data_IF_573918844706
#
_entry.id   IF_573918844706
#
_cell.length_a   1.000
_cell.length_b   1.000
_cell.length_c   1.000
_cell.angle_alpha   90.00
_cell.angle_beta   90.00
_cell.angle_gamma   90.00
#
_symmetry.space_group_name_H-M   'P 1'
#
loop_
_entity.id
_entity.type
_entity.pdbx_description
1 polymer ?
#
# COMPACT_ATOMS: atom_id res chain seq x y z
N UNK A 1 -68.84 -11.25 53.32
CA UNK A 1 -67.82 -10.43 52.58
C UNK A 1 -66.25 -10.47 52.76
N UNK A 2 -65.90 -11.28 51.27
CA UNK A 2 -64.91 -12.18 51.38
C UNK A 2 -63.53 -11.62 51.38
N UNK A 3 -62.65 -11.88 51.58
CA UNK A 3 -60.90 -11.51 51.87
C UNK A 3 -60.64 -11.87 50.02
N UNK A 4 -60.11 -11.03 49.87
CA UNK A 4 -58.43 -11.74 48.69
C UNK A 4 -57.82 -10.72 48.64
N UNK A 5 -56.49 -10.66 49.63
CA UNK A 5 -55.37 -10.44 49.00
C UNK A 5 -54.25 -10.88 47.92
N UNK A 6 -54.57 -10.40 46.87
CA UNK A 6 -53.01 -10.81 45.72
C UNK A 6 -52.64 -9.84 45.24
N UNK A 7 -51.46 -8.82 45.42
CA UNK A 7 -50.43 -9.55 45.53
C UNK A 7 -49.89 -10.07 44.42
N UNK A 8 -49.30 -9.73 43.41
CA UNK A 8 -48.98 -9.54 42.36
C UNK A 8 -47.67 -8.46 41.60
N UNK A 9 -46.83 -8.61 42.53
CA UNK A 9 -45.07 -7.59 42.02
C UNK A 9 -44.54 -9.22 41.77
N UNK A 10 -45.11 -8.85 39.60
CA UNK A 10 -43.85 -8.91 39.02
C UNK A 10 -43.02 -8.21 38.89
N UNK A 11 -41.96 -8.22 40.15
CA UNK A 11 -40.59 -8.01 39.88
C UNK A 11 -39.87 -8.60 38.96
N UNK A 12 -39.72 -8.27 37.82
CA UNK A 12 -38.05 -9.23 36.84
C UNK A 12 -37.36 -8.90 38.07
N UNK A 13 -37.14 -10.45 38.14
CA UNK A 13 -35.84 -10.80 38.47
C UNK A 13 -34.57 -10.20 37.66
N UNK A 14 -34.24 -8.76 37.47
CA UNK A 14 -32.78 -8.30 37.62
C UNK A 14 -31.92 -9.08 37.93
N UNK A 15 -32.04 -10.43 38.45
CA UNK A 15 -30.62 -11.14 38.37
C UNK A 15 -29.32 -10.38 38.74
N UNK A 16 -28.20 -10.65 39.25
CA UNK A 16 -27.46 -9.65 39.13
C UNK A 16 -26.63 -9.24 38.26
N UNK A 17 -26.45 -8.26 37.52
CA UNK A 17 -26.03 -7.77 35.90
C UNK A 17 -24.69 -8.20 36.34
N UNK A 18 -24.14 -9.46 36.00
CA UNK A 18 -22.62 -10.01 35.79
C UNK A 18 -22.05 -9.12 35.20
N UNK A 19 -21.06 -8.41 35.64
CA UNK A 19 -20.45 -7.37 35.11
C UNK A 19 -19.70 -7.83 33.74
N UNK A 20 -20.33 -6.94 32.93
CA UNK A 20 -20.12 -7.55 31.53
C UNK A 20 -18.17 -7.86 31.33
N UNK A 21 -18.95 -9.01 30.78
CA UNK A 21 -16.89 -9.28 30.08
C UNK A 21 -16.50 -8.81 29.50
N UNK A 22 -15.79 -7.93 29.87
CA UNK A 22 -14.56 -6.69 29.27
C UNK A 22 -13.96 -7.29 28.29
N UNK A 23 -13.16 -8.82 29.09
CA UNK A 23 -12.13 -9.63 27.92
C UNK A 23 -13.36 -10.84 27.02
N UNK A 24 -14.46 -10.85 26.86
CA UNK A 24 -14.88 -11.38 26.02
C UNK A 24 -15.51 -10.26 25.06
N UNK A 25 -15.79 -9.08 25.23
CA UNK A 25 -16.31 -8.04 24.67
C UNK A 25 -14.64 -7.72 23.66
N UNK A 26 -13.75 -7.76 24.46
CA UNK A 26 -12.76 -7.32 24.00
C UNK A 26 -12.20 -8.01 22.57
N UNK A 27 -12.29 -9.29 22.53
CA UNK A 27 -12.27 -10.33 22.00
C UNK A 27 -12.87 -10.18 20.57
N UNK A 28 -14.11 -10.32 21.08
CA UNK A 28 -15.39 -9.82 20.07
C UNK A 28 -15.34 -8.54 18.89
N UNK A 29 -15.00 -7.74 19.78
CA UNK A 29 -14.44 -6.31 18.86
C UNK A 29 -13.31 -6.53 18.17
N UNK A 30 -12.14 -7.16 18.94
CA UNK A 30 -11.27 -7.57 18.07
C UNK A 30 -11.44 -8.30 16.57
N UNK A 31 -12.26 -9.35 16.62
CA UNK A 31 -12.94 -9.94 15.81
C UNK A 31 -13.62 -9.13 14.47
N UNK A 32 -14.47 -8.44 15.18
CA UNK A 32 -15.48 -7.42 14.44
C UNK A 32 -14.45 -6.23 13.81
N UNK A 33 -13.60 -6.14 14.10
CA UNK A 33 -12.62 -5.03 13.84
C UNK A 33 -11.66 -5.53 12.77
N UNK A 34 -11.35 -6.51 12.95
CA UNK A 34 -10.64 -7.80 11.74
C UNK A 34 -11.30 -8.29 10.68
N UNK A 35 -12.50 -7.94 10.56
CA UNK A 35 -13.20 -8.54 9.33
C UNK A 35 -13.49 -7.10 9.02
N UNK A 36 -13.44 -5.82 9.05
CA UNK A 36 -13.48 -3.95 8.13
C UNK A 36 -12.32 -4.55 6.90
N UNK A 37 -12.97 -4.65 5.90
CA UNK A 37 -12.64 -4.40 4.33
C UNK A 37 -11.99 -3.39 4.46
N UNK A 38 -10.96 -3.21 3.32
CA UNK A 38 -10.25 -1.58 2.83
C UNK A 38 -11.25 -0.90 1.53
N UNK A 39 -12.24 -1.58 1.38
CA UNK A 39 -13.23 -0.99 0.74
C UNK A 39 -13.98 -0.27 1.57
N UNK A 40 -14.71 -1.20 2.66
CA UNK A 40 -15.73 -0.29 3.77
C UNK A 40 -14.50 0.79 4.37
N UNK A 41 -13.67 0.73 4.57
CA UNK A 41 -13.03 2.12 5.09
C UNK A 41 -12.69 2.90 4.31
N UNK A 42 -11.96 3.00 3.37
CA UNK A 42 -11.91 3.22 2.19
C UNK A 42 -12.67 3.29 0.64
N UNK A 43 -13.57 3.99 0.50
CA UNK A 43 -14.01 3.26 -1.10
C UNK A 43 -13.68 3.63 -1.72
N UNK A 44 -13.35 3.10 -2.57
CA UNK A 44 -12.90 3.07 -4.48
C UNK A 44 -11.04 2.07 -4.49
N UNK A 45 -10.88 1.96 -3.07
CA UNK A 45 -9.44 0.98 -3.02
C UNK A 45 -8.92 0.22 -3.69
N UNK A 46 -9.83 -0.76 -3.99
CA UNK A 46 -9.75 -1.86 -4.81
C UNK A 46 -9.54 -1.61 -6.20
N UNK A 47 -10.10 -0.37 -6.98
CA UNK A 47 -10.12 0.39 -8.22
C UNK A 47 -8.83 1.16 -8.04
N UNK A 48 -7.91 1.61 -7.40
CA UNK A 48 -7.01 2.36 -6.80
C UNK A 48 -5.55 1.34 -8.01
N UNK A 49 -5.94 -0.34 -7.47
CA UNK A 49 -5.00 -1.21 -7.99
C UNK A 49 -4.80 -1.73 -9.84
N UNK A 50 -5.96 -1.05 -10.22
CA UNK A 50 -6.11 -1.03 -11.95
C UNK A 50 -5.34 0.29 -11.91
N UNK A 51 -6.10 1.36 -11.77
CA UNK A 51 -5.43 2.62 -12.04
C UNK A 51 -3.71 2.42 -11.90
N UNK A 52 -3.54 2.53 -10.69
CA UNK A 52 -1.84 2.66 -10.40
C UNK A 52 -1.05 1.35 -10.94
N UNK A 53 -1.69 -0.12 -11.47
CA UNK A 53 -1.14 -1.21 -12.57
C UNK A 53 -1.03 -0.42 -13.73
N UNK A 54 -1.98 0.14 -14.41
CA UNK A 54 -2.11 0.48 -15.37
C UNK A 54 -1.07 1.65 -15.53
N UNK A 55 -1.31 3.13 -14.61
CA UNK A 55 -0.42 3.98 -15.01
C UNK A 55 0.95 3.67 -14.80
N UNK A 56 1.33 3.11 -13.44
CA UNK A 56 2.88 2.71 -13.25
C UNK A 56 3.20 1.55 -14.20
N UNK A 57 2.30 0.81 -14.62
CA UNK A 57 3.44 -0.11 -16.08
C UNK A 57 3.44 0.06 -17.19
N UNK A 58 2.12 1.02 -17.57
CA UNK A 58 2.49 1.71 -18.93
C UNK A 58 3.48 2.74 -18.84
N UNK A 59 3.55 3.58 -18.27
CA UNK A 59 4.90 4.70 -17.99
C UNK A 59 6.39 3.74 -17.48
N UNK A 60 6.40 2.85 -16.96
CA UNK A 60 7.14 1.55 -16.76
C UNK A 60 7.34 1.10 -18.28
N UNK A 61 6.74 0.68 -18.91
CA UNK A 61 7.40 0.02 -20.59
C UNK A 61 7.59 1.16 -21.22
N UNK A 62 6.86 2.51 -21.48
CA UNK A 62 7.31 4.01 -22.11
C UNK A 62 8.68 4.00 -21.56
N UNK A 63 8.98 4.20 -20.54
CA UNK A 63 10.25 4.47 -19.98
C UNK A 63 11.06 3.34 -20.46
N UNK A 64 11.43 2.18 -20.55
CA UNK A 64 11.95 1.05 -21.27
C UNK A 64 12.18 1.34 -22.96
N UNK A 65 10.96 1.89 -23.74
CA UNK A 65 10.76 2.17 -24.90
C UNK A 65 12.11 3.27 -24.95
N UNK A 66 11.98 4.68 -24.35
CA UNK A 66 12.72 5.97 -24.45
C UNK A 66 14.06 5.49 -24.19
N UNK A 67 14.21 4.33 -23.19
CA UNK A 67 15.57 3.74 -22.75
C UNK A 67 16.48 3.42 -23.77
N UNK A 68 15.86 2.43 -24.73
CA UNK A 68 15.57 1.40 -25.73
C UNK A 68 15.94 2.24 -26.97
N UNK A 69 15.51 3.19 -27.03
CA UNK A 69 15.43 4.16 -28.29
C UNK A 69 16.74 5.00 -28.21
N UNK A 70 17.04 5.54 -26.57
CA UNK A 70 18.15 6.61 -26.53
C UNK A 70 17.51 7.72 -26.76
N UNK A 71 16.28 8.18 -26.82
CA UNK A 71 15.78 9.50 -26.55
C UNK A 71 15.78 10.35 -25.28
N UNK A 72 15.84 11.74 -25.65
CA UNK A 72 16.14 12.70 -24.76
C UNK A 72 15.70 12.45 -23.45
N UNK A 73 17.19 12.73 -22.50
CA UNK A 73 17.20 12.60 -20.71
C UNK A 73 16.21 13.17 -20.43
N UNK A 74 15.90 14.62 -20.88
CA UNK A 74 15.24 15.42 -20.19
C UNK A 74 13.42 14.59 -20.62
N UNK A 75 13.19 13.80 -21.36
CA UNK A 75 12.22 13.16 -21.72
C UNK A 75 11.42 11.92 -20.28
N UNK A 76 13.03 11.73 -20.36
CA UNK A 76 12.92 10.27 -19.42
C UNK A 76 12.60 11.17 -17.89
N UNK A 77 13.00 12.19 -17.60
CA UNK A 77 12.66 12.57 -16.59
C UNK A 77 11.66 13.02 -16.13
N UNK A 78 11.22 13.79 -17.13
CA UNK A 78 9.72 14.55 -17.20
C UNK A 78 8.52 13.36 -16.65
N UNK A 79 8.76 12.24 -17.62
CA UNK A 79 7.53 11.37 -17.58
C UNK A 79 7.88 10.69 -15.56
N UNK A 80 9.22 10.37 -15.61
CA UNK A 80 9.21 9.94 -13.85
C UNK A 80 8.88 10.83 -12.99
N UNK A 81 8.99 12.16 -12.62
CA UNK A 81 8.61 13.56 -12.09
C UNK A 81 7.05 13.90 -11.93
N UNK A 82 6.33 13.33 -13.52
CA UNK A 82 5.28 13.46 -13.20
C UNK A 82 4.56 12.61 -12.99
N UNK A 83 4.79 10.56 -12.99
CA UNK A 83 4.55 9.78 -12.34
C UNK A 83 4.59 9.93 -10.69
N UNK A 84 5.97 10.70 -10.17
CA UNK A 84 6.22 10.90 -8.56
C UNK A 84 5.84 11.64 -8.20
N UNK A 85 4.77 12.79 -8.95
CA UNK A 85 3.92 13.95 -8.33
C UNK A 85 2.75 13.51 -8.47
N UNK A 86 2.51 12.74 -9.56
CA UNK A 86 1.08 12.33 -9.66
C UNK A 86 0.93 11.10 -8.56
N UNK A 87 1.76 10.40 -8.04
CA UNK A 87 1.23 9.26 -7.12
C UNK A 87 1.13 10.00 -6.03
N UNK A 88 2.26 11.10 -5.93
CA UNK A 88 2.45 11.42 -4.30
C UNK A 88 1.45 12.71 -4.09
N UNK A 89 0.29 13.13 -5.08
CA UNK A 89 -0.50 13.70 -5.32
C UNK A 89 -2.11 12.90 -4.61
N UNK A 90 -2.06 12.28 -5.88
CA UNK A 90 -3.03 10.73 -5.23
C UNK A 90 -2.87 10.45 -3.92
N UNK A 91 -1.81 10.28 -3.56
CA UNK A 91 -1.72 9.76 -2.21
C UNK A 91 -1.71 10.75 -1.15
N UNK A 92 -1.10 11.93 -1.43
CA UNK A 92 -2.03 13.00 -0.45
C UNK A 92 -3.19 13.35 -0.06
N UNK A 93 -3.85 13.39 -1.49
CA UNK A 93 -5.24 13.33 -1.52
C UNK A 93 -6.05 12.12 -0.72
N UNK A 94 -5.83 11.21 -1.42
CA UNK A 94 -6.35 9.65 -0.33
C UNK A 94 -6.18 10.13 1.25
N UNK A 95 -4.81 10.37 2.04
CA UNK A 95 -4.72 10.76 3.65
C UNK A 95 -5.10 11.64 3.53
N UNK A 96 -5.64 12.61 3.02
CA UNK A 96 -6.02 13.80 3.46
C UNK A 96 -7.60 14.13 3.52
N UNK A 97 -8.18 13.29 2.63
CA UNK A 97 -9.78 13.31 2.82
C UNK A 97 -10.19 11.90 3.48
N UNK A 98 -9.09 11.61 4.38
CA UNK A 98 -9.57 10.58 5.69
C UNK A 98 -8.79 11.16 6.90
N UNK A 99 -8.94 12.32 6.78
CA UNK A 99 -8.43 13.07 8.18
C UNK A 99 -9.85 13.38 8.95
N UNK A 100 -10.29 12.70 9.34
CA UNK A 100 -11.73 13.00 10.20
C UNK A 100 -11.65 11.94 11.12
N UNK A 101 -11.84 12.67 12.77
CA UNK A 101 -12.44 12.38 14.11
C UNK A 101 -11.37 11.46 14.79
N UNK A 102 -10.99 11.69 15.81
CA UNK A 102 -10.68 11.14 16.96
C UNK A 102 -9.91 9.52 16.71
N UNK A 103 -8.73 9.54 16.86
CA UNK A 103 -8.00 8.18 16.02
C UNK A 103 -7.44 7.50 17.21
N UNK A 104 -7.17 6.93 17.68
CA UNK A 104 -6.31 6.03 18.03
C UNK A 104 -4.88 5.91 17.36
N UNK A 105 -4.09 6.41 18.04
CA UNK A 105 -2.70 6.52 17.81
C UNK A 105 -2.00 5.92 16.94
N UNK A 106 -2.17 5.76 15.52
CA UNK A 106 -1.60 5.32 14.52
C UNK A 106 -0.80 6.14 13.85
N UNK A 107 0.23 5.83 12.98
CA UNK A 107 1.33 6.39 12.28
C UNK A 107 0.89 7.36 11.05
N UNK A 108 0.77 8.57 11.31
CA UNK A 108 0.77 9.58 10.25
C UNK A 108 1.05 9.25 9.06
N UNK A 109 0.53 8.72 7.77
CA UNK A 109 0.81 8.16 6.54
C UNK A 109 1.51 9.23 5.84
N UNK A 110 1.35 10.43 6.02
CA UNK A 110 2.28 11.94 5.12
C UNK A 110 3.68 11.69 6.14
N UNK A 111 4.25 11.38 7.61
CA UNK A 111 5.09 11.15 7.94
C UNK A 111 6.21 9.76 7.08
N UNK A 112 5.46 8.96 7.30
CA UNK A 112 5.88 7.52 6.17
C UNK A 112 5.73 7.73 5.27
N UNK A 113 5.37 8.52 4.13
CA UNK A 113 5.47 8.73 2.85
C UNK A 113 6.86 9.92 2.90
N UNK A 114 6.70 11.02 3.65
CA UNK A 114 7.96 11.83 3.70
C UNK A 114 9.03 11.40 4.14
N UNK A 115 9.47 10.37 4.99
CA UNK A 115 10.56 9.80 5.53
C UNK A 115 10.95 9.09 4.05
N UNK A 116 10.25 7.87 3.63
CA UNK A 116 10.54 7.28 2.05
C UNK A 116 11.31 8.13 0.92
N UNK A 117 10.21 9.67 0.45
CA UNK A 117 10.70 10.28 -0.48
C UNK A 117 12.42 10.91 0.25
N UNK A 118 11.96 11.20 1.33
CA UNK A 118 13.01 12.08 1.64
C UNK A 118 14.86 10.84 1.69
N UNK A 119 13.86 9.79 2.42
CA UNK A 119 15.34 9.34 1.99
C UNK A 119 16.10 8.39 0.74
N UNK A 120 14.77 7.99 -0.19
CA UNK A 120 15.20 8.33 -1.06
C UNK A 120 15.61 9.72 -2.22
N UNK A 121 15.78 10.60 -1.98
CA UNK A 121 16.34 11.87 -2.46
C UNK A 121 17.58 11.80 -1.44
N UNK A 122 17.99 11.28 -0.61
CA UNK A 122 19.17 11.35 -0.10
C UNK A 122 20.21 10.32 -0.64
N UNK A 123 19.56 9.01 -0.81
CA UNK A 123 20.39 7.98 -1.53
C UNK A 123 20.91 8.09 -2.87
N UNK A 124 19.77 8.77 -3.28
CA UNK A 124 20.06 9.39 -5.21
C UNK A 124 21.33 10.01 -5.03
N UNK A 125 21.61 11.15 -4.33
CA UNK A 125 22.23 12.45 -3.93
C UNK A 125 23.90 11.20 -3.60
N UNK A 126 23.73 10.63 -3.32
CA UNK A 126 24.98 9.97 -2.55
C UNK A 126 25.82 9.25 -3.51
N UNK A 127 24.40 8.22 -4.48
CA UNK A 127 24.81 7.08 -5.08
C UNK A 127 25.21 7.86 -6.56
N UNK A 128 24.61 9.14 -7.12
CA UNK A 128 25.09 9.99 -8.31
C UNK A 128 26.99 10.34 -8.08
N UNK A 129 26.94 10.82 -7.23
CA UNK A 129 28.27 11.57 -6.79
C UNK A 129 29.71 9.73 -6.91
N UNK A 130 29.16 8.34 -6.74
CA UNK A 130 29.97 7.12 -6.94
C UNK A 130 29.71 7.06 -8.47
N UNK A 131 28.85 6.89 -9.58
CA UNK A 131 28.40 6.45 -10.43
C UNK A 131 28.49 7.06 -11.51
N UNK A 132 28.92 8.42 -11.06
CA UNK A 132 28.82 9.49 -12.21
C UNK A 132 29.94 8.70 -13.60
N UNK A 133 30.80 8.25 -13.73
CA UNK A 133 31.27 7.91 -15.27
C UNK A 133 31.28 6.64 -15.44
N UNK A 134 29.97 6.03 -14.76
CA UNK A 134 29.57 4.71 -15.37
C UNK A 134 28.58 4.31 -16.47
N UNK A 135 28.44 3.41 -17.44
CA UNK A 135 27.46 3.08 -18.81
C UNK A 135 26.33 3.95 -18.13
N UNK A 136 25.55 4.63 -18.77
CA UNK A 136 24.29 5.21 -18.80
C UNK A 136 23.37 3.81 -18.34
N UNK A 137 23.46 2.54 -19.24
CA UNK A 137 23.00 1.43 -18.96
C UNK A 137 22.60 1.30 -17.36
N UNK A 138 23.76 0.99 -17.38
CA UNK A 138 24.04 0.16 -15.50
C UNK A 138 23.62 1.17 -14.42
N UNK A 139 24.32 2.53 -15.00
CA UNK A 139 23.62 3.79 -13.66
C UNK A 139 22.36 3.92 -13.82
N UNK A 140 21.76 3.48 -15.26
CA UNK A 140 20.24 4.06 -14.18
C UNK A 140 19.08 2.42 -14.12
N UNK A 141 20.08 1.58 -14.59
CA UNK A 141 19.27 0.00 -13.87
C UNK A 141 19.60 0.41 -12.46
N UNK A 142 20.85 0.71 -11.68
CA UNK A 142 21.36 1.20 -10.43
C UNK A 142 20.16 2.06 -9.70
N UNK A 143 19.85 3.49 -10.22
CA UNK A 143 19.00 4.09 -9.49
C UNK A 143 17.73 3.58 -10.02
N UNK A 144 17.22 2.87 -10.91
CA UNK A 144 15.91 2.60 -11.18
C UNK A 144 15.46 1.09 -9.74
N UNK A 145 16.62 0.42 -9.46
CA UNK A 145 16.68 -0.58 -8.58
C UNK A 145 16.67 0.63 -7.41
N UNK A 146 17.30 1.51 -6.99
CA UNK A 146 17.26 2.00 -5.78
C UNK A 146 15.84 2.49 -5.84
N UNK A 147 14.97 2.93 -6.87
CA UNK A 147 13.56 3.75 -6.62
C UNK A 147 12.94 2.20 -6.35
N UNK A 148 12.91 1.98 -7.13
CA UNK A 148 12.07 -0.02 -6.69
C UNK A 148 11.71 -0.73 -5.19
N UNK A 149 13.54 -0.28 -4.87
CA UNK A 149 13.76 -0.51 -3.30
C UNK A 149 13.15 0.11 -1.96
N UNK A 150 12.99 1.40 -2.45
CA UNK A 150 12.15 2.41 -1.71
C UNK A 150 10.85 2.21 -2.01
N UNK A 151 10.01 1.61 -3.16
CA UNK A 151 8.81 1.93 -3.65
C UNK A 151 8.50 0.25 -2.78
N UNK A 152 9.19 -0.80 -2.77
CA UNK A 152 9.13 -1.86 -1.75
C UNK A 152 8.94 -2.06 -0.56
N UNK A 153 9.67 -1.31 -0.27
CA UNK A 153 9.34 -0.92 1.34
C UNK A 153 8.34 -0.10 1.81
N UNK A 154 7.85 0.89 1.12
CA UNK A 154 6.43 1.59 1.00
C UNK A 154 5.77 0.47 1.02
N UNK A 155 5.20 -0.31 -0.02
CA UNK A 155 4.32 -1.33 -0.33
C UNK A 155 4.21 -2.33 1.52
N UNK A 156 5.93 -2.57 2.06
CA UNK A 156 5.54 -3.69 3.32
C UNK A 156 5.02 -2.55 3.95
N UNK A 157 5.58 -1.47 4.26
CA UNK A 157 5.25 -0.31 5.27
C UNK A 157 3.58 -0.21 5.33
N UNK A 158 2.88 0.18 4.50
CA UNK A 158 1.43 -0.03 3.91
C UNK A 158 1.03 -0.93 4.56
N UNK A 159 1.36 -2.69 4.27
CA UNK A 159 0.85 -3.81 4.64
C UNK A 159 0.53 -3.54 5.97
N UNK A 160 1.92 -3.30 6.43
CA UNK A 160 1.82 -3.08 8.27
C UNK A 160 1.20 -1.94 8.92
N UNK A 161 0.91 -1.04 8.24
CA UNK A 161 0.02 0.02 8.92
C UNK A 161 -1.60 -0.09 8.59
N UNK A 162 -2.08 -0.57 7.23
CA UNK A 162 -3.28 -1.26 6.99
C UNK A 162 -3.78 -2.35 8.02
N UNK A 163 -2.52 -2.99 9.06
CA UNK A 163 -2.55 -3.79 10.14
C UNK A 163 -2.84 -3.17 11.39
N UNK A 164 -2.09 -2.08 11.20
CA UNK A 164 -2.63 -1.03 12.36
C UNK A 164 -3.99 -0.38 12.41
N UNK A 165 -4.29 -0.61 11.25
CA UNK A 165 -5.80 0.25 10.92
C UNK A 165 -7.04 -1.11 11.34
N UNK A 166 -6.58 -2.16 11.60
CA UNK A 166 -7.40 -3.28 11.78
C UNK A 166 -7.72 -3.63 10.78
N UNK A 167 -7.43 -3.34 9.42
CA UNK A 167 -7.92 -4.14 8.13
C UNK A 167 -7.66 -5.30 7.87
N UNK A 168 -8.34 -6.33 7.36
CA UNK A 168 -8.69 -7.68 7.03
C UNK A 168 -7.10 -8.13 6.38
N UNK A 169 -7.05 -9.27 6.99
CA UNK A 169 -5.45 -9.73 6.54
C UNK A 169 -5.55 -9.88 5.14
N UNK A 170 -6.79 -10.16 4.34
CA UNK A 170 -6.46 -10.73 3.13
C UNK A 170 -6.39 -9.09 1.86
N UNK A 171 -6.90 -8.27 2.41
CA UNK A 171 -6.59 -7.33 2.03
C UNK A 171 -5.00 -6.46 2.11
N UNK A 172 -4.22 -6.77 2.92
CA UNK A 172 -2.73 -6.56 3.74
C UNK A 172 -2.12 -7.32 2.84
N UNK A 173 -2.22 -8.62 2.12
CA UNK A 173 -1.35 -9.27 1.28
C UNK A 173 -1.08 -9.29 0.33
N UNK A 174 -1.96 -8.08 -0.93
CA UNK A 174 -1.34 -7.64 -2.20
C UNK A 174 -0.36 -6.91 -1.73
N UNK A 175 0.18 -6.25 -0.62
CA UNK A 175 1.16 -5.11 -0.02
C UNK A 175 2.21 -5.45 0.17
N UNK A 176 2.21 -7.06 1.44
CA UNK A 176 3.09 -7.47 1.21
C UNK A 176 3.76 -8.34 0.06
N UNK A 177 2.70 -8.87 -0.91
CA UNK A 177 3.26 -9.62 -1.99
C UNK A 177 4.50 -8.41 -3.06
N UNK A 178 3.25 -6.95 -3.31
CA UNK A 178 4.09 -6.30 -3.66
C UNK A 178 5.53 -6.00 -3.32
N UNK A 179 5.70 -5.33 -2.03
CA UNK A 179 6.80 -5.19 -1.53
C UNK A 179 8.07 -6.22 -1.57
N UNK A 180 7.84 -7.29 -1.59
CA UNK A 180 8.90 -8.75 -1.80
C UNK A 180 9.28 -8.83 -3.45
N UNK A 181 8.10 -8.82 -4.12
CA UNK A 181 8.41 -8.99 -5.32
C UNK A 181 9.45 -7.86 -6.18
N UNK A 182 9.42 -6.72 -5.48
CA UNK A 182 10.09 -5.62 -5.77
C UNK A 182 11.31 -5.60 -5.82
N UNK A 183 11.95 -5.94 -3.99
CA UNK A 183 12.84 -6.07 -3.62
C UNK A 183 13.55 -7.22 -4.80
N UNK A 184 12.89 -8.18 -4.14
CA UNK A 184 13.71 -9.61 -5.08
C UNK A 184 13.82 -9.07 -6.83
N UNK A 185 13.40 -7.68 -7.36
CA UNK A 185 13.77 -7.35 -8.84
C UNK A 185 14.56 -6.40 -8.73
N UNK A 186 14.58 -5.77 -7.85
CA UNK A 186 15.82 -4.76 -7.05
C UNK A 186 16.98 -4.53 -6.96
N UNK A 187 16.76 -6.42 -6.34
CA UNK A 187 17.93 -6.89 -5.90
C UNK A 187 18.76 -7.23 -7.24
N UNK A 188 18.10 -8.37 -7.57
CA UNK A 188 18.44 -8.66 -9.30
C UNK A 188 19.23 -7.75 -10.26
N UNK A 189 18.72 -6.50 -10.37
CA UNK A 189 18.49 -5.83 -11.98
C UNK A 189 20.15 -4.84 -11.84
N UNK A 190 20.66 -4.88 -10.85
CA UNK A 190 21.94 -4.40 -11.14
C UNK A 190 23.19 -5.58 -11.65
N UNK A 191 22.74 -7.08 -11.05
CA UNK A 191 23.73 -7.89 -11.86
C UNK A 191 23.21 -8.91 -12.22
N UNK A 192 22.16 -8.46 -13.29
CA UNK A 192 21.64 -8.97 -14.49
C UNK A 192 21.68 -8.74 -15.73
N UNK A 193 22.80 -8.30 -16.60
CA UNK A 193 22.36 -8.09 -17.90
C UNK A 193 21.15 -7.41 -18.63
N UNK A 194 20.40 -8.79 -18.60
CA UNK A 194 19.03 -8.74 -19.57
C UNK A 194 18.28 -7.97 -18.32
N UNK A 195 18.06 -7.81 -16.64
CA UNK A 195 17.23 -6.59 -16.39
C UNK A 195 18.03 -5.56 -16.74
N UNK A 196 19.41 -4.93 -16.61
CA UNK A 196 19.51 -3.70 -17.12
C UNK A 196 19.10 -2.97 -18.13
N UNK A 197 18.61 -3.71 -19.11
CA UNK A 197 17.98 -3.57 -20.75
C UNK A 197 16.59 -3.07 -20.83
N UNK A 198 16.13 -4.35 -19.87
CA UNK A 198 14.77 -4.90 -20.11
C UNK A 198 13.32 -4.66 -18.36
N UNK A 199 14.50 -4.40 -17.58
CA UNK A 199 13.94 -4.21 -16.58
C UNK A 199 12.86 -3.64 -16.04
N UNK A 200 12.90 -2.52 -16.83
CA UNK A 200 11.73 -1.44 -16.54
C UNK A 200 10.64 -1.96 -17.03
N UNK A 201 10.61 -2.78 -18.52
CA UNK A 201 9.65 -3.25 -19.02
C UNK A 201 8.94 -4.52 -18.34
N UNK A 202 9.94 -5.26 -17.51
CA UNK A 202 9.31 -6.24 -16.66
C UNK A 202 8.93 -5.97 -15.51
N UNK A 203 9.27 -4.65 -14.93
CA UNK A 203 8.72 -4.31 -13.50
C UNK A 203 7.04 -3.86 -14.18
N UNK A 204 6.90 -3.18 -15.20
CA UNK A 204 5.57 -2.50 -15.57
C UNK A 204 4.59 -3.62 -15.71
N UNK A 205 5.03 -4.67 -16.77
CA UNK A 205 4.32 -5.95 -16.55
C UNK A 205 3.60 -6.58 -15.29
N UNK A 206 4.77 -6.76 -14.88
CA UNK A 206 4.77 -7.14 -13.28
C UNK A 206 3.47 -6.70 -12.32
N UNK A 207 4.05 -5.34 -12.43
CA UNK A 207 3.24 -4.42 -11.71
C UNK A 207 2.06 -4.47 -12.27
N UNK A 208 1.32 -4.26 -13.95
CA UNK A 208 0.05 -4.27 -13.93
C UNK A 208 -0.59 -5.77 -13.89
N UNK A 209 0.27 -6.55 -13.89
CA UNK A 209 -0.12 -8.38 -13.80
C UNK A 209 -0.75 -8.18 -12.15
N UNK A 210 -0.04 -7.62 -11.30
CA UNK A 210 -0.09 -7.63 -10.01
C UNK A 210 -1.39 -7.16 -9.68
N UNK A 211 -1.57 -5.78 -10.50
CA UNK A 211 -2.73 -4.61 -10.14
C UNK A 211 -3.64 -5.89 -10.37
N UNK A 212 -3.91 -5.67 -11.52
CA UNK A 212 -5.15 -6.84 -12.27
C UNK A 212 -5.73 -8.13 -11.08
N UNK A 213 -4.33 -8.48 -11.04
CA UNK A 213 -4.55 -10.23 -10.01
C UNK A 213 -5.05 -9.52 -8.81
N UNK A 214 -4.91 -8.45 -8.13
CA UNK A 214 -5.09 -7.66 -7.02
C UNK A 214 -6.99 -7.03 -7.22
N UNK A 215 -6.57 -6.44 -7.96
CA UNK A 215 -8.28 -6.57 -8.16
C UNK A 215 -9.29 -7.45 -8.34
N UNK A 216 -9.31 -8.21 -9.21
CA UNK A 216 -9.73 -9.40 -9.26
C UNK A 216 -10.18 -10.05 -7.86
N UNK A 217 -9.08 -10.43 -7.22
CA UNK A 217 -8.97 -11.27 -5.98
C UNK A 217 -9.85 -10.30 -5.21
N UNK A 218 -9.52 -9.13 -4.56
CA UNK A 218 -10.74 -8.16 -4.27
C UNK A 218 -11.79 -8.24 -4.15
N UNK A 219 -12.46 -8.44 -5.66
CA UNK A 219 -13.62 -8.36 -6.17
C UNK A 219 -14.48 -9.45 -6.09
N UNK A 220 -13.59 -10.56 -6.65
CA UNK A 220 -14.58 -12.10 -7.73
C UNK A 220 -14.66 -12.95 -6.47
N UNK A 221 -12.87 -12.90 -6.24
CA UNK A 221 -13.04 -14.27 -5.25
C UNK A 221 -13.08 -14.81 -3.84
N UNK A 222 -13.91 -13.78 -3.60
CA UNK A 222 -13.60 -14.16 -1.83
C UNK A 222 -15.08 -13.11 -1.16
N UNK A 223 -16.15 -13.36 -2.14
CA UNK A 223 -17.22 -13.04 -1.47
C UNK A 223 -17.85 -14.62 -0.47
#
# INVERSE_FOLDING_TARGET
>A
MSDDATGGDSGADAGPIDDPDLDALRRDLDQIKTAMGIEDRYPGQRRLWLVNGGVVGGAAILANVIFARSLSNALYIAIWFVLVVLAGVLQWRSAAANDTDEREPTPSWRVVFGTLIAGWVVLTAIASSIFGDVPGVVQGAYFFSLSITVLGMGYLLAGTLLRAHSIRARDRYPYYAAGVWMLVLAFFMPFVEFLQYFGYAIFGGLFLVHGVVTYYLLTYRWN
#
